data_IF_371935787637
#
_entry.id   IF_371935787637
#
_cell.length_a   1.000
_cell.length_b   1.000
_cell.length_c   1.000
_cell.angle_alpha   90.00
_cell.angle_beta   90.00
_cell.angle_gamma   90.00
#
_symmetry.space_group_name_H-M   'P 1'
#
loop_
_entity.id
_entity.type
_entity.pdbx_description
1 polymer ?
#
# COMPACT_ATOMS: atom_id res chain seq x y z
N UNK A 1 0.10 14.45 -13.41
CA UNK A 1 0.12 13.61 -12.11
C UNK A 1 0.92 12.55 -12.21
N UNK A 2 1.76 11.54 -11.49
CA UNK A 2 1.90 10.20 -11.51
C UNK A 2 1.05 9.52 -11.37
N UNK A 3 0.03 8.69 -11.96
CA UNK A 3 -0.56 7.70 -11.33
C UNK A 3 0.49 6.36 -10.86
N UNK A 4 0.41 5.90 -9.74
CA UNK A 4 1.09 4.77 -9.42
C UNK A 4 0.02 3.47 -9.32
N UNK A 5 0.89 2.76 -9.67
CA UNK A 5 0.72 1.37 -10.24
C UNK A 5 0.00 0.62 -8.69
N UNK A 6 -0.79 -0.32 -8.56
CA UNK A 6 -1.07 -1.28 -7.33
C UNK A 6 0.74 -1.79 -6.77
N UNK A 7 1.23 -2.62 -8.01
CA UNK A 7 2.77 -3.19 -7.76
C UNK A 7 3.64 -2.44 -7.17
N UNK A 8 3.75 -0.98 -7.66
CA UNK A 8 4.66 -0.12 -7.48
C UNK A 8 4.77 0.14 -5.91
N UNK A 9 3.28 0.36 -5.53
CA UNK A 9 3.06 0.44 -4.26
C UNK A 9 3.48 -0.24 -3.41
N UNK A 10 2.90 -1.94 -3.32
CA UNK A 10 3.45 -2.97 -2.78
C UNK A 10 4.81 -2.82 -2.80
N UNK A 11 5.48 -3.18 -3.82
CA UNK A 11 6.90 -2.89 -3.48
C UNK A 11 7.55 -1.93 -2.72
N UNK A 12 6.98 -0.68 -2.41
CA UNK A 12 7.61 0.24 -2.08
C UNK A 12 7.38 -0.39 -0.35
N UNK A 13 6.11 -0.92 -0.04
CA UNK A 13 5.53 -1.28 1.40
C UNK A 13 5.96 -2.45 1.68
N UNK A 14 6.95 -3.58 0.74
CA UNK A 14 7.71 -4.31 1.18
C UNK A 14 8.89 -4.40 1.30
N UNK A 15 9.62 -3.06 0.15
CA UNK A 15 10.75 -2.44 0.99
C UNK A 15 10.89 -1.64 2.22
N UNK A 16 9.92 -1.03 2.88
CA UNK A 16 9.66 -0.59 3.84
C UNK A 16 9.89 -1.84 5.29
N UNK A 17 8.98 -2.95 5.07
CA UNK A 17 9.55 -3.97 5.81
C UNK A 17 7.79 -4.19 6.29
N UNK A 18 6.98 -3.88 5.29
CA UNK A 18 5.62 -4.80 5.14
C UNK A 18 5.50 -5.76 4.77
N UNK A 19 4.64 -7.03 5.20
CA UNK A 19 4.90 -7.83 5.20
C UNK A 19 3.05 -8.53 4.48
N UNK A 20 2.78 -8.94 3.61
CA UNK A 20 1.30 -9.82 3.53
C UNK A 20 0.77 -10.42 4.91
N UNK A 21 -0.32 -10.13 4.83
CA UNK A 21 -0.89 -10.73 6.06
C UNK A 21 -2.07 -11.70 5.70
N UNK A 22 -2.75 -11.00 4.93
CA UNK A 22 -4.12 -11.53 4.57
C UNK A 22 -4.14 -11.08 2.93
N UNK A 23 -4.90 -11.78 2.35
CA UNK A 23 -5.19 -11.36 0.66
C UNK A 23 -6.99 -12.07 1.21
N UNK A 24 -7.86 -11.10 0.54
CA UNK A 24 -9.93 -11.23 0.43
C UNK A 24 -9.82 -10.87 -0.90
N UNK A 25 -10.15 -12.01 -2.15
CA UNK A 25 -9.77 -11.25 -3.68
C UNK A 25 -8.99 -10.16 -4.21
N UNK A 26 -9.01 -9.24 -4.37
CA UNK A 26 -8.67 -7.88 -5.06
C UNK A 26 -8.03 -7.24 -3.47
N UNK A 27 -7.99 -7.16 -2.55
CA UNK A 27 -7.69 -6.51 -1.02
C UNK A 27 -6.52 -7.01 -0.60
N UNK A 28 -5.27 -7.15 -0.97
CA UNK A 28 -4.09 -7.33 -0.11
C UNK A 28 -4.02 -6.56 1.51
N UNK A 29 -3.81 -7.03 2.65
CA UNK A 29 -3.52 -6.44 3.59
C UNK A 29 -2.15 -6.71 3.90
N UNK A 30 -1.59 -5.35 4.46
CA UNK A 30 -0.10 -5.40 5.10
C UNK A 30 -0.10 -4.91 6.62
N UNK A 31 0.65 -5.80 7.16
CA UNK A 31 1.50 -4.85 8.50
C UNK A 31 2.75 -5.07 8.63
N UNK A 32 3.32 -4.39 9.66
CA UNK A 32 4.60 -3.65 10.07
C UNK A 32 5.06 -4.10 11.07
N UNK A 33 6.01 -5.16 11.61
CA UNK A 33 6.12 -5.21 12.69
C UNK A 33 6.22 -4.13 13.65
N UNK A 34 7.12 -3.12 13.32
CA UNK A 34 7.18 -2.06 14.37
C UNK A 34 6.40 -0.66 14.21
N UNK A 35 5.65 -0.65 12.98
CA UNK A 35 4.60 0.39 12.74
C UNK A 35 3.09 -0.19 13.39
N UNK A 36 2.74 0.87 13.71
CA UNK A 36 1.18 0.53 13.96
C UNK A 36 0.35 0.63 12.99
N UNK A 37 -0.86 -0.24 12.84
CA UNK A 37 -1.65 -0.19 11.79
C UNK A 37 -1.81 -1.47 10.73
N UNK A 38 -2.32 -1.18 9.56
CA UNK A 38 -2.80 -2.15 8.53
C UNK A 38 -3.09 -1.80 7.30
N UNK A 39 -2.40 -1.68 6.60
CA UNK A 39 -2.38 -1.20 4.76
C UNK A 39 -2.92 -2.17 4.45
N UNK A 40 -3.86 -1.28 3.10
CA UNK A 40 -4.86 -2.57 2.34
C UNK A 40 -4.57 -1.54 1.41
N UNK A 41 -3.88 -2.59 0.46
CA UNK A 41 -3.96 -2.33 -1.26
C UNK A 41 -4.66 -2.93 -2.13
N UNK A 42 -5.23 -2.88 -2.80
CA UNK A 42 -6.19 -3.30 -4.37
C UNK A 42 -5.33 -3.83 -5.33
N UNK A 43 -5.19 -5.01 -5.65
CA UNK A 43 -4.29 -5.52 -6.17
C UNK A 43 -5.05 -6.54 -7.42
N UNK A 44 -5.22 -6.62 -8.70
CA UNK A 44 -3.95 -5.88 -9.24
C UNK A 44 -5.41 -4.59 -9.37
N UNK A 45 -4.28 -3.12 -9.72
CA UNK A 45 -4.65 -1.72 -10.04
C UNK A 45 -4.10 -1.48 -10.79
N UNK A 46 -4.37 -0.83 -11.64
CA UNK A 46 -3.49 0.27 -12.60
C UNK A 46 -3.42 1.81 -12.47
N UNK A 47 -4.44 2.44 -11.98
CA UNK A 47 -4.40 3.58 -11.54
C UNK A 47 -5.08 3.49 -10.31
N UNK A 48 -4.18 3.75 -8.82
CA UNK A 48 -4.37 3.73 -7.84
C UNK A 48 -5.18 5.51 -7.09
N UNK A 49 -5.86 5.81 -7.12
CA UNK A 49 -6.51 7.20 -7.01
C UNK A 49 -6.05 7.54 -5.50
N UNK A 50 -5.21 9.21 -6.05
CA UNK A 50 -4.77 9.65 -5.29
C UNK A 50 -5.30 10.14 -3.48
N UNK A 51 -6.38 10.00 -3.59
CA UNK A 51 -7.04 9.65 -2.11
C UNK A 51 -6.67 8.82 -1.45
N UNK A 52 -6.77 7.83 -2.35
CA UNK A 52 -5.71 5.61 -1.78
C UNK A 52 -4.36 6.17 -0.99
N UNK A 53 -3.92 6.75 -2.33
CA UNK A 53 -2.35 6.66 -1.50
C UNK A 53 -2.03 7.63 -1.00
N UNK A 54 -2.69 8.97 -0.63
CA UNK A 54 -2.33 9.79 1.15
C UNK A 54 -3.02 9.30 2.28
N UNK A 55 -4.08 8.09 2.25
CA UNK A 55 -4.44 6.92 2.99
C UNK A 55 -3.34 5.98 3.46
N UNK A 56 -2.93 5.70 2.22
CA UNK A 56 -1.74 4.34 2.08
C UNK A 56 -0.46 5.25 3.06
N UNK A 57 -0.50 6.60 2.51
CA UNK A 57 1.03 7.27 3.24
C UNK A 57 1.06 7.39 4.54
N UNK A 58 0.17 7.65 5.18
CA UNK A 58 -0.51 8.25 6.25
C UNK A 58 -0.25 7.50 7.29
N UNK A 59 -0.69 6.27 6.37
CA UNK A 59 -0.67 4.54 7.09
C UNK A 59 0.86 3.73 7.00
N UNK A 60 1.03 3.98 6.03
CA UNK A 60 2.69 3.56 6.23
C UNK A 60 3.94 4.52 6.71
N UNK A 61 3.75 5.74 6.23
CA UNK A 61 4.16 7.20 6.82
C UNK A 61 5.56 7.06 5.72
N UNK A 62 5.11 6.15 4.56
CA UNK A 62 6.02 6.70 3.31
C UNK A 62 5.02 7.30 2.26
N UNK A 63 5.94 7.79 1.47
CA UNK A 63 5.16 9.57 0.41
C UNK A 63 6.05 9.04 -0.96
N UNK A 64 4.57 8.85 -1.77
CA UNK A 64 4.26 8.89 -3.06
C UNK A 64 3.91 9.64 -3.86
N UNK A 65 4.82 11.18 -4.21
CA UNK A 65 5.24 12.15 -5.10
C UNK A 65 4.61 12.28 -6.78
#
# INVERSE_FOLDING_TARGET
MKSYLSREVIKALKADGWYEVNCVGSHHQYKHPAKPGRVTVKDPDKDIPRATLNRIEQQSGLKFR
#
